data_IF_290094634519
#
_entry.id   IF_290094634519
#
_cell.length_a   1.000
_cell.length_b   1.000
_cell.length_c   1.000
_cell.angle_alpha   90.00
_cell.angle_beta   90.00
_cell.angle_gamma   90.00
#
_symmetry.space_group_name_H-M   'P 1'
#
loop_
_entity.id
_entity.type
_entity.pdbx_description
1 polymer ?
#
# COMPACT_ATOMS: atom_id res chain seq x y z
N UNK A 1 -14.00 20.19 2.08
CA UNK A 1 -14.28 19.06 2.62
C UNK A 1 -14.01 18.00 1.89
N UNK A 2 -13.26 17.69 0.92
CA UNK A 2 -12.57 16.87 -0.06
C UNK A 2 -11.30 16.96 0.38
N UNK A 3 -10.35 17.53 0.55
CA UNK A 3 -8.82 17.15 1.08
C UNK A 3 -8.30 16.07 2.31
N UNK A 4 -9.15 16.84 3.33
CA UNK A 4 -8.54 16.04 4.78
C UNK A 4 -9.19 14.81 4.49
N UNK A 5 -10.51 14.38 3.83
CA UNK A 5 -10.96 13.05 3.81
C UNK A 5 -9.60 12.18 2.53
N UNK A 6 -9.16 12.92 1.83
CA UNK A 6 -7.91 12.61 0.96
C UNK A 6 -6.90 12.03 1.62
N UNK A 7 -6.25 13.25 2.46
CA UNK A 7 -5.39 13.20 3.61
C UNK A 7 -5.55 11.79 4.65
N UNK A 8 -6.56 11.66 5.05
CA UNK A 8 -6.83 10.74 5.81
C UNK A 8 -6.86 9.34 4.96
N UNK A 9 -7.26 8.90 3.73
CA UNK A 9 -7.03 7.97 2.87
C UNK A 9 -5.92 7.78 2.49
N UNK A 10 -4.69 8.62 2.06
CA UNK A 10 -3.19 8.54 1.71
C UNK A 10 -2.76 8.36 2.70
N UNK A 11 -2.77 8.95 4.24
CA UNK A 11 -2.31 8.52 5.10
C UNK A 11 -2.71 6.90 5.81
N UNK A 12 -3.80 6.48 5.46
CA UNK A 12 -4.01 4.86 6.31
C UNK A 12 -3.18 3.83 5.18
N UNK A 13 -3.24 4.66 3.81
CA UNK A 13 -2.70 3.59 2.73
C UNK A 13 -0.79 3.35 3.30
N UNK A 14 -0.39 4.31 3.23
CA UNK A 14 0.70 4.53 3.73
C UNK A 14 1.07 3.40 4.50
N UNK A 15 0.76 3.56 5.94
CA UNK A 15 1.15 3.16 7.09
C UNK A 15 0.14 1.66 6.95
N UNK A 16 -0.46 1.21 6.10
CA UNK A 16 -0.96 -0.12 5.67
C UNK A 16 0.43 -0.71 4.87
N UNK A 17 1.19 -0.34 3.99
CA UNK A 17 2.21 -0.40 3.79
C UNK A 17 3.17 -0.85 4.05
N UNK A 18 3.62 -0.02 4.83
CA UNK A 18 4.32 -0.17 6.02
C UNK A 18 4.29 -1.15 7.02
N UNK A 19 3.33 -1.31 7.68
CA UNK A 19 2.75 -2.80 8.75
C UNK A 19 3.10 -3.94 7.65
N UNK A 20 2.63 -3.66 6.50
CA UNK A 20 2.59 -5.39 5.47
C UNK A 20 4.07 -5.65 5.66
N UNK A 21 5.01 -4.38 4.80
CA UNK A 21 6.67 -4.74 5.19
C UNK A 21 6.84 -5.37 6.38
N UNK A 22 7.20 -4.94 7.19
CA UNK A 22 7.99 -4.74 8.51
C UNK A 22 6.94 -5.95 9.11
N UNK A 23 5.62 -6.70 8.52
CA UNK A 23 5.00 -7.52 9.00
C UNK A 23 5.44 -9.33 8.50
N UNK A 24 5.76 -9.08 7.26
CA UNK A 24 6.36 -9.70 6.05
C UNK A 24 7.76 -10.74 6.41
N UNK A 25 8.72 -10.54 7.43
CA UNK A 25 9.60 -11.46 7.84
C UNK A 25 9.26 -12.35 8.99
N UNK A 26 8.06 -11.78 10.05
CA UNK A 26 7.51 -12.96 10.75
C UNK A 26 6.23 -13.16 10.33
N UNK A 27 5.57 -13.01 9.03
CA UNK A 27 4.99 -13.97 8.44
C UNK A 27 4.96 -15.05 7.56
N UNK A 28 6.41 -14.95 7.19
CA UNK A 28 6.98 -15.85 6.42
C UNK A 28 8.25 -17.17 7.60
N UNK A 29 7.77 -16.45 8.57
CA UNK A 29 8.71 -17.30 9.56
C UNK A 29 10.16 -17.06 9.97
N UNK A 30 10.50 -15.99 9.66
CA UNK A 30 11.86 -16.00 9.42
C UNK A 30 12.38 -15.37 10.69
N UNK A 31 11.70 -14.92 11.30
CA UNK A 31 11.72 -13.92 12.82
C UNK A 31 10.42 -14.10 13.46
N UNK A 32 10.80 -14.45 15.40
CA UNK A 32 9.62 -14.32 15.85
C UNK A 32 8.99 -12.60 15.82
N UNK A 33 10.05 -11.76 15.96
CA UNK A 33 9.08 -10.25 16.71
C UNK A 33 9.79 -9.69 15.38
N UNK A 34 9.20 -8.01 15.10
CA UNK A 34 9.35 -7.40 14.13
C UNK A 34 10.58 -6.75 14.16
N UNK A 35 11.34 -6.69 15.23
CA UNK A 35 12.47 -5.96 15.27
C UNK A 35 13.78 -6.78 15.37
N UNK A 36 13.36 -8.22 14.91
CA UNK A 36 14.76 -9.04 14.82
C UNK A 36 14.95 -8.63 13.50
N UNK A 37 14.49 -8.53 12.11
CA UNK A 37 14.38 -8.85 10.97
C UNK A 37 15.62 -7.58 10.51
N UNK A 38 17.26 -7.59 10.19
CA UNK A 38 17.81 -6.73 9.86
C UNK A 38 17.20 -5.59 8.96
N UNK A 39 16.92 -6.26 8.20
CA UNK A 39 16.47 -5.09 6.89
C UNK A 39 15.06 -4.99 6.74
N UNK A 40 14.81 -3.79 7.76
CA UNK A 40 13.69 -3.65 8.29
C UNK A 40 13.86 -2.18 8.54
N UNK A 41 12.61 -1.45 8.75
CA UNK A 41 12.97 0.21 9.02
C UNK A 41 12.18 0.18 10.74
N UNK A 42 11.76 -0.83 11.07
CA UNK A 42 10.87 -0.86 12.23
C UNK A 42 11.48 -0.89 13.39
N UNK A 43 13.14 -1.15 13.66
CA UNK A 43 13.78 -0.31 14.47
C UNK A 43 13.95 1.08 14.38
N UNK A 44 14.20 1.77 13.63
CA UNK A 44 14.03 3.35 13.22
C UNK A 44 12.59 3.62 13.61
N UNK A 45 11.89 3.38 13.32
CA UNK A 45 10.64 3.77 13.42
C UNK A 45 9.81 3.47 14.72
N UNK A 46 10.43 2.49 15.08
CA UNK A 46 9.26 2.23 16.52
C UNK A 46 10.36 1.67 17.58
N UNK A 47 11.42 1.49 17.60
CA UNK A 47 12.62 1.59 18.62
C UNK A 47 13.55 2.69 18.64
N UNK A 48 12.96 3.48 18.04
CA UNK A 48 13.95 4.51 17.76
C UNK A 48 15.66 4.98 17.55
N UNK A 49 15.97 3.51 16.94
CA UNK A 49 17.53 3.21 16.63
C UNK A 49 17.25 4.48 15.52
N UNK A 50 19.18 4.77 15.70
CA UNK A 50 19.39 5.61 14.10
C UNK A 50 20.02 4.84 13.40
N UNK A 51 19.27 5.27 12.12
CA UNK A 51 19.54 4.90 11.05
C UNK A 51 20.37 5.47 9.48
N UNK A 52 21.68 6.08 9.22
CA UNK A 52 21.74 7.44 8.37
C UNK A 52 20.77 6.45 6.52
N UNK A 53 20.33 5.56 6.65
CA UNK A 53 19.79 5.42 5.32
C UNK A 53 18.37 5.42 5.12
N UNK A 54 17.49 5.89 6.60
CA UNK A 54 16.12 6.35 6.53
C UNK A 54 15.97 7.48 6.89
N UNK A 55 14.89 8.06 5.83
CA UNK A 55 14.31 9.65 6.22
C UNK A 55 13.32 9.90 6.79
N UNK A 56 12.30 9.74 7.47
CA UNK A 56 11.39 9.80 8.33
C UNK A 56 10.27 10.38 7.08
N UNK A 57 9.36 9.54 6.64
CA UNK A 57 8.16 10.10 5.90
C UNK A 57 7.56 11.02 6.36
N UNK A 58 6.52 12.53 6.47
CA UNK A 58 5.89 13.18 6.76
C UNK A 58 4.89 12.62 7.71
N UNK A 59 4.04 11.18 6.87
CA UNK A 59 2.95 10.90 7.22
C UNK A 59 3.52 9.81 8.91
N UNK A 60 4.76 9.07 8.89
CA UNK A 60 5.42 9.21 10.27
C UNK A 60 5.50 10.39 11.28
N UNK A 61 5.63 11.16 10.43
CA UNK A 61 5.90 12.65 11.55
C UNK A 61 4.63 12.68 12.29
N UNK A 62 3.63 12.70 11.31
CA UNK A 62 2.66 13.07 11.98
C UNK A 62 1.78 12.49 13.37
N UNK A 63 2.16 10.95 13.15
CA UNK A 63 2.01 10.38 14.42
C UNK A 63 2.19 11.11 15.73
N UNK A 64 2.88 11.59 15.75
CA UNK A 64 3.34 12.27 17.05
C UNK A 64 3.83 13.31 16.83
N UNK A 65 3.83 14.31 17.72
CA UNK A 65 5.09 16.01 17.64
C UNK A 65 6.58 15.02 18.22
N UNK A 66 6.69 14.72 19.55
CA UNK A 66 7.81 14.19 20.13
C UNK A 66 8.06 12.58 19.65
N UNK A 67 9.51 12.72 18.98
CA UNK A 67 9.79 11.42 18.86
C UNK A 67 9.54 9.64 19.57
N UNK A 68 9.69 10.07 20.82
CA UNK A 68 8.67 9.27 22.12
C UNK A 68 7.48 8.54 21.62
N UNK A 69 6.44 9.58 21.16
CA UNK A 69 5.35 10.04 20.70
C UNK A 69 4.55 8.91 19.88
N UNK A 70 5.43 9.73 18.56
CA UNK A 70 5.61 8.54 17.17
C UNK A 70 6.24 7.12 17.33
N UNK A 71 6.86 6.93 18.39
CA UNK A 71 7.50 5.60 18.50
C UNK A 71 6.32 4.56 18.65
N UNK A 72 5.71 4.97 19.96
CA UNK A 72 5.06 5.03 20.34
C UNK A 72 3.52 4.94 19.99
N UNK A 73 3.14 5.36 18.79
CA UNK A 73 1.85 4.97 18.00
C UNK A 73 2.61 4.55 16.66
N UNK A 74 3.85 4.36 16.74
CA UNK A 74 4.26 3.51 15.09
C UNK A 74 4.07 2.01 15.87
N UNK A 75 4.30 1.59 16.76
CA UNK A 75 4.54 0.77 17.74
C UNK A 75 2.59 -0.46 17.94
N UNK A 76 1.95 0.89 18.09
CA UNK A 76 0.52 0.70 18.13
C UNK A 76 -0.35 0.41 17.26
N UNK A 77 0.27 0.43 16.16
CA UNK A 77 -0.36 -0.10 14.53
C UNK A 77 0.12 -1.34 14.48
N UNK A 78 1.09 -2.24 15.37
CA UNK A 78 1.15 -3.79 15.41
C UNK A 78 0.75 -4.39 15.86
N UNK A 79 -0.39 -3.98 17.37
CA UNK A 79 -1.02 -4.94 17.87
C UNK A 79 -2.31 -5.35 17.53
N UNK A 80 -2.72 -4.95 16.49
CA UNK A 80 -3.96 -6.09 15.65
C UNK A 80 -3.10 -6.56 14.35
N UNK A 81 -3.70 -7.50 14.17
CA UNK A 81 -3.71 -7.48 13.06
C UNK A 81 -3.74 -6.85 11.92
N UNK A 82 -3.10 -6.84 10.66
CA UNK A 82 -3.69 -6.03 9.39
C UNK A 82 -5.13 -7.14 9.04
N UNK A 83 -5.91 -6.42 8.79
CA UNK A 83 -7.01 -7.03 7.85
C UNK A 83 -6.69 -7.51 6.73
N UNK A 84 -7.55 -8.71 6.56
CA UNK A 84 -7.06 -9.99 6.07
C UNK A 84 -7.35 -9.15 4.69
N UNK A 85 -8.64 -8.45 4.38
CA UNK A 85 -8.50 -7.44 3.20
C UNK A 85 -8.06 -6.83 2.65
N UNK A 86 -6.88 -5.93 3.32
CA UNK A 86 -6.51 -5.15 3.09
C UNK A 86 -4.80 -5.60 2.33
N UNK A 87 -4.14 -6.71 3.41
CA UNK A 87 -3.43 -7.41 2.81
C UNK A 87 -3.36 -8.44 1.33
N UNK A 88 -4.56 -8.79 1.42
CA UNK A 88 -5.30 -9.21 -0.15
C UNK A 88 -5.46 -7.98 -1.06
N UNK A 89 -5.60 -7.19 -0.93
CA UNK A 89 -5.64 -5.65 -1.83
C UNK A 89 -4.19 -5.53 -1.96
N UNK A 90 -3.34 -5.17 -1.20
CA UNK A 90 -2.15 -4.93 -1.62
C UNK A 90 -1.10 -5.79 -1.87
N UNK A 91 -1.28 -7.17 -2.28
CA UNK A 91 -0.42 -8.58 -2.93
C UNK A 91 -1.15 -8.27 -4.43
N UNK A 92 -2.41 -8.15 -4.33
CA UNK A 92 -3.29 -8.18 -6.10
C UNK A 92 -2.91 -6.91 -6.65
N UNK A 93 -2.64 -5.42 -6.30
CA UNK A 93 -2.25 -4.15 -6.63
C UNK A 93 -0.71 -4.70 -6.88
N UNK A 94 0.26 -5.07 -5.62
CA UNK A 94 1.64 -4.91 -6.21
C UNK A 94 1.70 -6.11 -7.92
N UNK A 95 1.05 -7.50 -7.20
CA UNK A 95 1.46 -8.66 -8.51
C UNK A 95 0.92 -7.78 -9.65
N UNK A 96 -0.04 -7.48 -9.69
CA UNK A 96 -1.00 -6.90 -11.34
C UNK A 96 -0.25 -6.02 -11.80
N UNK A 97 1.05 -5.01 -10.97
CA UNK A 97 1.62 -3.83 -11.33
C UNK A 97 -0.02 -2.34 -11.82
N UNK A 98 -1.07 -2.37 -10.32
CA UNK A 98 -2.21 -1.68 -10.21
C UNK A 98 -1.82 -0.85 -9.00
N UNK A 99 -2.64 0.18 -9.19
CA UNK A 99 -2.61 1.38 -8.25
C UNK A 99 -3.16 0.60 -6.92
N UNK A 100 -2.64 0.71 -5.31
CA UNK A 100 -3.03 0.69 -4.19
C UNK A 100 -3.96 1.82 -3.95
N UNK A 101 -5.14 1.59 -3.95
CA UNK A 101 -6.19 2.91 -3.85
C UNK A 101 -7.53 2.84 -3.77
N UNK A 102 -8.84 3.87 -3.94
CA UNK A 102 -9.68 3.82 -5.20
C UNK A 102 -9.73 4.33 -6.02
N UNK A 103 -10.69 4.06 -6.94
CA UNK A 103 -10.96 4.42 -8.75
C UNK A 103 -10.81 5.92 -8.98
N UNK A 104 -10.79 6.61 -8.28
CA UNK A 104 -10.56 8.10 -7.99
C UNK A 104 -9.01 8.64 -8.53
N UNK A 105 -8.72 7.76 -7.38
CA UNK A 105 -6.77 7.76 -6.90
C UNK A 105 -6.48 7.24 -8.35
N UNK A 106 -6.55 5.66 -8.59
CA UNK A 106 -6.14 4.94 -9.55
C UNK A 106 -6.26 5.61 -11.29
N UNK A 107 -7.45 6.35 -11.17
CA UNK A 107 -7.93 7.48 -12.38
C UNK A 107 -7.01 8.32 -12.83
N UNK A 108 -6.53 9.03 -11.45
CA UNK A 108 -5.73 10.69 -11.36
C UNK A 108 -4.67 9.75 -11.76
N UNK A 109 -4.05 8.76 -11.36
CA UNK A 109 -2.70 8.11 -11.53
C UNK A 109 -2.22 7.67 -12.81
N UNK A 110 -3.64 7.15 -13.06
CA UNK A 110 -3.46 6.66 -14.67
C UNK A 110 -2.99 7.68 -15.33
N UNK A 111 -3.44 8.79 -15.46
CA UNK A 111 -3.60 10.29 -16.29
C UNK A 111 -1.89 10.46 -16.32
N UNK A 112 -1.65 10.43 -14.74
CA UNK A 112 -0.11 11.03 -14.97
C UNK A 112 1.13 9.91 -15.61
N UNK A 113 0.55 8.73 -15.36
CA UNK A 113 1.51 7.70 -15.82
C UNK A 113 1.24 7.20 -17.34
N UNK A 114 0.69 7.33 -18.15
CA UNK A 114 0.11 7.70 -19.27
C UNK A 114 -0.11 5.80 -20.01
N UNK A 115 -0.69 5.13 -18.60
CA UNK A 115 -0.76 3.65 -18.33
C UNK A 115 -1.69 2.71 -17.70
N UNK A 116 -2.18 1.82 -18.01
CA UNK A 116 -3.57 1.01 -17.14
C UNK A 116 -2.89 1.07 -15.73
N UNK A 117 -3.84 1.58 -14.93
CA UNK A 117 -3.57 1.35 -13.28
C UNK A 117 -4.52 0.51 -12.63
N UNK A 118 -5.37 -0.30 -13.19
CA UNK A 118 -7.01 -0.51 -12.72
C UNK A 118 -6.85 -2.28 -13.24
N UNK A 119 -7.10 -3.29 -12.88
CA UNK A 119 -7.11 -4.41 -13.67
C UNK A 119 -8.46 -4.33 -14.87
N UNK A 120 -7.90 -4.88 -16.09
CA UNK A 120 -8.55 -4.91 -17.12
C UNK A 120 -9.74 -6.36 -17.00
N UNK A 121 -11.04 -6.19 -17.70
CA UNK A 121 -11.74 -7.56 -18.25
C UNK A 121 -11.03 -8.44 -18.87
N UNK A 122 -10.66 -9.81 -17.37
CA UNK A 122 -10.17 -10.64 -18.39
C UNK A 122 -10.94 -11.62 -19.10
N UNK A 123 -10.26 -12.04 -20.70
CA UNK A 123 -11.23 -13.07 -21.46
C UNK A 123 -10.74 -12.26 -22.96
N UNK A 124 -10.77 -13.17 -23.96
CA UNK A 124 -10.55 -12.51 -25.32
C UNK A 124 -11.93 -11.46 -25.92
N UNK A 125 -11.01 -10.30 -26.31
CA UNK A 125 -12.15 -9.44 -26.98
C UNK A 125 -13.22 -10.31 -27.43
N UNK A 126 -14.60 -9.84 -27.62
CA UNK A 126 -15.48 -10.21 -28.17
C UNK A 126 -15.70 -10.37 -29.91
N UNK A 127 -15.35 -11.45 -30.69
CA UNK A 127 -15.67 -11.10 -32.01
C UNK A 127 -16.26 -9.93 -32.51
N UNK A 128 -16.12 -8.95 -33.07
CA UNK A 128 -17.29 -8.23 -33.84
C UNK A 128 -18.13 -9.23 -35.29
N UNK A 129 -19.03 -9.28 -34.92
CA UNK A 129 -19.60 -10.03 -36.37
C UNK A 129 -19.37 -8.79 -37.56
N UNK A 130 -19.22 -10.18 -38.60
CA UNK A 130 -18.94 -9.31 -39.87
C UNK A 130 -19.87 -8.88 -40.36
N UNK A 131 -20.48 -7.66 -40.79
CA UNK A 131 -21.65 -7.34 -41.62
C UNK A 131 -22.17 -8.20 -42.53
N UNK A 132 -23.04 -9.24 -42.51
CA UNK A 132 -23.08 -10.15 -43.70
C UNK A 132 -23.64 -8.83 -45.01
N UNK A 133 -23.17 -9.42 -45.68
CA UNK A 133 -23.47 -8.97 -47.27
C UNK A 133 -24.07 -9.78 -47.60
N UNK A 134 -25.08 -9.21 -47.71
CA UNK A 134 -26.28 -10.04 -48.37
C UNK A 134 -26.00 -10.53 -49.93
N UNK A 135 -25.53 -11.73 -50.86
CA UNK A 135 -25.69 -11.91 -52.16
C UNK A 135 -27.11 -11.78 -52.94
N UNK A 136 -27.33 -10.86 -53.65
CA UNK A 136 -28.48 -11.10 -54.66
C UNK A 136 -28.23 -12.28 -55.53
#
# INVERSE_FOLDING_TARGET
>A
MGREAENRGLSLVFLACQRYIELNPVRAGMVEHLGEYRWSSYRTNGEGEENALIRPHGLYEALGLEATSRQAAYRELFRHELEPGLVDRIRRATNGNFVLGNERFATEVAAVIGRRTLPGKSGRPRKVAEPEFGGA
#
